data_IF_667193204169
#
_entry.id   IF_667193204169
#
_cell.length_a   1.000
_cell.length_b   1.000
_cell.length_c   1.000
_cell.angle_alpha   90.00
_cell.angle_beta   90.00
_cell.angle_gamma   90.00
#
_symmetry.space_group_name_H-M   'P 1'
#
loop_
_entity.id
_entity.type
_entity.pdbx_description
1 polymer ?
#
# COMPACT_ATOMS: atom_id res chain seq x y z
N UNK A 1 15.43 14.90 -42.79
CA UNK A 1 16.08 14.45 -42.16
C UNK A 1 16.26 15.38 -40.51
N UNK A 2 15.66 15.49 -39.74
CA UNK A 2 15.65 16.35 -38.70
C UNK A 2 16.58 17.21 -38.42
N UNK A 3 17.30 18.76 -38.00
CA UNK A 3 18.07 18.94 -37.92
C UNK A 3 18.60 18.92 -36.30
N UNK A 4 19.14 18.11 -35.83
CA UNK A 4 19.52 17.82 -34.34
C UNK A 4 19.70 19.10 -33.90
N UNK A 5 18.91 19.56 -33.10
CA UNK A 5 19.70 20.96 -32.81
C UNK A 5 20.88 20.86 -32.10
N UNK A 6 22.02 20.91 -32.04
CA UNK A 6 23.81 20.96 -31.50
C UNK A 6 22.92 21.30 -29.80
N UNK A 7 23.32 20.68 -28.88
CA UNK A 7 22.69 20.06 -27.60
C UNK A 7 24.26 20.97 -27.03
N UNK A 8 23.89 22.09 -25.86
CA UNK A 8 24.95 22.41 -25.59
C UNK A 8 25.15 21.48 -24.62
N UNK A 9 26.43 21.79 -24.31
CA UNK A 9 27.16 20.24 -23.35
C UNK A 9 26.71 20.71 -21.60
N UNK A 10 26.04 21.65 -21.39
CA UNK A 10 25.77 21.37 -20.07
C UNK A 10 24.28 21.10 -20.41
N UNK A 11 23.93 20.94 -21.14
CA UNK A 11 21.95 20.49 -21.31
C UNK A 11 21.99 19.29 -21.68
N UNK A 12 23.42 18.38 -21.85
CA UNK A 12 23.87 17.22 -21.88
C UNK A 12 24.19 16.65 -20.71
N UNK A 13 24.74 17.36 -19.77
CA UNK A 13 25.24 17.28 -18.23
C UNK A 13 23.67 17.08 -17.72
N UNK A 14 22.91 18.08 -17.69
CA UNK A 14 21.47 17.80 -16.98
C UNK A 14 20.72 17.25 -17.73
N UNK A 15 20.64 16.13 -18.50
CA UNK A 15 20.51 15.00 -18.92
C UNK A 15 20.92 13.64 -18.45
N UNK A 16 22.35 13.85 -18.19
CA UNK A 16 22.84 13.06 -17.43
C UNK A 16 22.42 13.05 -15.97
N UNK A 17 22.34 14.05 -15.61
CA UNK A 17 21.92 14.18 -13.93
C UNK A 17 20.24 13.45 -13.92
N UNK A 18 19.31 13.94 -14.82
CA UNK A 18 17.87 13.46 -14.86
C UNK A 18 18.42 11.60 -15.09
N UNK A 19 18.78 11.32 -16.00
CA UNK A 19 19.21 9.99 -16.43
C UNK A 19 19.58 9.41 -15.01
N UNK A 20 20.52 9.73 -14.58
CA UNK A 20 20.73 8.94 -12.91
C UNK A 20 20.05 9.39 -12.15
N UNK A 21 19.37 10.46 -11.89
CA UNK A 21 18.10 10.42 -11.01
C UNK A 21 17.12 9.15 -11.50
N UNK A 22 16.63 9.01 -12.63
CA UNK A 22 15.70 7.61 -12.76
C UNK A 22 16.62 6.57 -12.87
N UNK A 23 17.61 6.26 -13.02
CA UNK A 23 18.03 5.39 -12.17
C UNK A 23 18.50 5.06 -10.85
N UNK A 24 18.26 5.83 -10.08
CA UNK A 24 18.32 5.62 -8.77
C UNK A 24 16.52 5.64 -8.52
N UNK A 25 15.87 5.99 -9.00
CA UNK A 25 14.12 5.64 -8.55
C UNK A 25 13.66 4.61 -9.36
N UNK A 26 13.96 3.66 -10.35
CA UNK A 26 14.39 2.37 -10.52
C UNK A 26 14.49 1.20 -9.80
N UNK A 27 16.08 1.73 -9.39
CA UNK A 27 16.95 0.92 -8.60
C UNK A 27 16.22 1.06 -7.12
N UNK A 28 15.54 2.00 -6.75
CA UNK A 28 14.57 2.10 -5.76
C UNK A 28 13.65 1.08 -5.55
N UNK A 29 12.59 1.20 -6.62
CA UNK A 29 11.73 0.25 -6.97
C UNK A 29 12.10 -1.26 -6.93
N UNK A 30 13.14 -1.18 -7.61
CA UNK A 30 13.44 -3.06 -7.42
C UNK A 30 13.89 -3.12 -6.31
N UNK A 31 14.51 -2.32 -5.37
CA UNK A 31 14.87 -2.96 -4.14
C UNK A 31 14.06 -3.33 -3.26
N UNK A 32 12.96 -2.19 -3.13
CA UNK A 32 11.48 -2.27 -2.51
C UNK A 32 10.71 -2.29 -3.49
N UNK A 33 9.54 -2.68 -3.94
CA UNK A 33 8.73 -3.17 -4.58
C UNK A 33 7.98 -3.46 -4.11
N UNK A 34 7.71 -2.93 -2.97
CA UNK A 34 6.31 -2.72 -1.96
C UNK A 34 6.29 -1.55 -1.27
N UNK A 35 7.40 -0.81 -0.71
CA UNK A 35 7.31 0.35 -0.59
C UNK A 35 7.80 0.68 1.11
N UNK A 36 7.69 -0.75 1.44
CA UNK A 36 7.71 -1.31 2.68
C UNK A 36 8.90 -0.35 3.63
N UNK A 37 10.23 -0.76 3.22
CA UNK A 37 11.41 0.18 3.70
C UNK A 37 11.54 1.68 3.62
N UNK A 38 10.49 2.27 2.80
CA UNK A 38 10.53 3.73 3.21
C UNK A 38 10.35 4.57 4.36
N UNK A 39 9.72 3.97 5.00
CA UNK A 39 9.32 4.14 6.97
C UNK A 39 10.27 3.90 7.48
N UNK A 40 11.57 3.65 7.69
CA UNK A 40 12.52 3.90 8.63
C UNK A 40 13.35 4.51 7.99
N UNK A 41 13.73 5.69 9.17
CA UNK A 41 15.23 6.45 8.75
C UNK A 41 16.22 5.48 8.48
N UNK A 42 17.24 5.36 7.45
CA UNK A 42 18.00 4.69 7.16
C UNK A 42 19.10 5.10 7.63
N UNK A 43 19.10 4.66 9.37
CA UNK A 43 20.42 5.12 10.44
C UNK A 43 20.34 3.48 11.57
N UNK A 44 20.11 2.68 10.09
CA UNK A 44 20.11 1.54 11.75
C UNK A 44 20.89 0.47 10.62
N UNK A 45 22.07 -0.21 10.79
CA UNK A 45 22.60 -1.50 10.61
C UNK A 45 21.57 -2.54 9.93
N UNK A 46 21.60 -2.48 9.00
CA UNK A 46 20.72 -3.86 8.63
C UNK A 46 21.16 -5.36 9.07
N UNK A 47 20.42 -6.65 9.05
CA UNK A 47 21.23 -7.72 9.26
C UNK A 47 22.07 -8.48 8.35
N UNK A 48 23.37 -8.33 8.19
CA UNK A 48 23.99 -8.77 7.11
C UNK A 48 24.78 -9.81 8.25
N UNK A 49 25.04 -11.08 7.83
CA UNK A 49 26.07 -12.03 8.71
C UNK A 49 27.83 -11.61 8.02
N UNK A 50 28.17 -11.25 8.75
CA UNK A 50 30.03 -11.03 9.17
C UNK A 50 30.36 -10.04 9.58
N UNK A 51 31.23 -10.53 10.84
CA UNK A 51 32.41 -9.48 11.30
C UNK A 51 32.17 -8.88 12.35
N UNK A 52 32.75 -9.14 13.60
CA UNK A 52 33.26 -7.83 14.84
C UNK A 52 34.14 -7.04 14.67
N UNK A 53 33.73 -5.98 14.79
CA UNK A 53 34.41 -4.79 15.19
C UNK A 53 33.89 -3.88 16.14
N UNK A 54 34.83 -2.69 16.85
CA UNK A 54 34.58 -2.80 18.16
C UNK A 54 33.65 -1.42 18.42
N UNK A 55 33.64 -1.06 19.96
CA UNK A 55 33.13 -0.09 20.36
C UNK A 55 34.28 0.81 20.20
N UNK A 56 33.52 2.02 19.90
CA UNK A 56 34.21 2.97 20.29
C UNK A 56 33.19 4.17 20.41
N UNK A 57 33.54 4.70 22.09
CA UNK A 57 32.26 5.74 22.59
C UNK A 57 32.86 7.18 22.34
N UNK A 58 32.37 7.97 22.26
CA UNK A 58 32.33 9.28 23.03
C UNK A 58 31.19 10.61 22.80
N UNK A 59 30.64 10.68 23.95
CA UNK A 59 29.11 11.30 24.20
C UNK A 59 30.08 12.75 23.90
N UNK A 60 29.09 13.70 23.04
CA UNK A 60 28.96 15.42 23.27
C UNK A 60 28.11 16.15 23.20
N UNK A 61 27.61 16.83 24.20
CA UNK A 61 26.79 17.64 24.53
C UNK A 61 26.32 18.84 23.93
N UNK A 62 24.91 18.42 23.87
CA UNK A 62 24.04 19.75 23.73
C UNK A 62 24.09 21.12 23.99
N UNK A 63 23.59 22.01 23.16
CA UNK A 63 23.44 23.05 23.73
C UNK A 63 22.32 23.73 22.92
N UNK A 64 21.13 24.24 23.74
CA UNK A 64 20.13 25.15 23.86
C UNK A 64 19.04 25.50 21.90
N UNK A 65 17.87 25.82 22.48
CA UNK A 65 16.94 25.63 21.16
C UNK A 65 16.54 27.47 20.78
N UNK A 66 16.73 27.05 19.11
CA UNK A 66 16.71 28.53 18.56
C UNK A 66 15.57 27.97 17.65
N UNK A 67 14.18 28.97 18.03
CA UNK A 67 13.27 29.22 17.04
C UNK A 67 13.05 28.26 16.03
N UNK A 68 11.98 27.45 16.40
CA UNK A 68 11.38 27.00 15.09
C UNK A 68 10.06 27.24 14.58
N UNK A 69 9.41 28.05 13.43
CA UNK A 69 8.22 28.48 13.49
C UNK A 69 7.66 26.90 13.05
N UNK A 70 5.90 27.48 13.73
CA UNK A 70 5.61 26.76 13.83
C UNK A 70 4.56 25.55 12.43
N UNK A 71 4.42 24.31 12.79
CA UNK A 71 4.19 23.64 11.37
C UNK A 71 2.53 23.93 11.14
N UNK A 72 2.64 24.56 9.51
CA UNK A 72 0.97 25.51 9.32
C UNK A 72 -0.06 24.35 8.96
N UNK A 73 -1.24 24.66 10.43
CA UNK A 73 -2.54 23.55 9.83
C UNK A 73 -2.72 23.33 8.56
N UNK A 74 -3.24 22.09 8.20
CA UNK A 74 -3.41 22.11 6.88
C UNK A 74 -5.11 22.76 7.11
N UNK A 75 -5.02 23.65 6.00
CA UNK A 75 -6.95 23.69 6.11
C UNK A 75 -7.44 22.76 4.61
N UNK A 76 -8.58 22.42 6.11
CA UNK A 76 -9.55 21.75 5.45
C UNK A 76 -11.03 22.28 4.70
N UNK A 77 -10.47 22.53 3.74
CA UNK A 77 -11.69 22.70 2.58
C UNK A 77 -11.48 22.76 1.57
N UNK A 78 -11.42 22.32 0.51
CA UNK A 78 -11.85 22.66 -1.12
C UNK A 78 -13.20 21.60 -1.31
N UNK A 79 -14.27 22.26 -0.96
CA UNK A 79 -15.26 21.78 -1.80
C UNK A 79 -15.33 22.37 -2.81
N UNK A 80 -14.94 21.35 -4.14
CA UNK A 80 -15.09 20.99 -5.43
C UNK A 80 -16.56 20.94 -5.61
N UNK A 81 -17.59 22.40 -6.02
CA UNK A 81 -18.58 22.11 -6.69
C UNK A 81 -18.32 21.73 -8.49
N UNK A 82 -19.03 20.03 -8.18
CA UNK A 82 -19.28 19.97 -9.51
C UNK A 82 -20.12 20.17 -10.60
N UNK A 83 -20.11 21.27 -11.04
CA UNK A 83 -21.27 21.32 -12.39
C UNK A 83 -21.67 20.19 -13.21
N UNK A 84 -22.80 20.05 -13.49
CA UNK A 84 -23.35 19.01 -13.97
C UNK A 84 -23.96 19.87 -15.16
N UNK A 85 -24.33 19.10 -16.59
CA UNK A 85 -23.89 20.17 -17.55
C UNK A 85 -25.51 20.61 -17.94
N UNK A 86 -25.51 21.70 -18.93
CA UNK A 86 -26.43 23.08 -19.40
C UNK A 86 -27.70 21.99 -19.83
N UNK A 87 -29.15 22.85 -19.42
CA UNK A 87 -29.75 22.15 -20.47
C UNK A 87 -30.12 23.59 -21.48
N UNK A 88 -30.44 23.00 -22.41
CA UNK A 88 -31.02 23.82 -23.68
C UNK A 88 -32.18 22.53 -24.58
N UNK A 89 -32.96 22.49 -24.64
CA UNK A 89 -33.94 23.23 -25.51
C UNK A 89 -34.31 22.56 -26.60
N UNK A 90 -34.99 22.37 -27.40
CA UNK A 90 -36.47 21.87 -27.26
C UNK A 90 -36.93 20.27 -28.30
N UNK A 91 -38.03 20.01 -28.05
CA UNK A 91 -38.88 18.94 -29.00
C UNK A 91 -40.09 18.75 -28.63
N UNK A 92 -41.43 18.79 -28.85
CA UNK A 92 -42.30 18.58 -28.30
C UNK A 92 -42.98 16.95 -28.70
N UNK A 93 -43.88 16.46 -27.80
CA UNK A 93 -44.84 15.69 -28.17
C UNK A 93 -45.81 15.17 -27.24
N UNK A 94 -46.48 15.53 -26.16
CA UNK A 94 -48.02 15.04 -26.06
C UNK A 94 -48.54 13.45 -25.81
N UNK A 95 -49.49 13.83 -25.11
CA UNK A 95 -50.84 12.83 -24.74
C UNK A 95 -50.45 11.99 -23.14
N UNK A 96 -51.23 12.08 -22.26
CA UNK A 96 -52.26 12.14 -21.87
C UNK A 96 -52.45 12.13 -20.50
N UNK A 97 -53.07 13.04 -19.33
CA UNK A 97 -54.24 13.18 -18.97
C UNK A 97 -54.72 11.88 -17.80
N UNK A 98 -54.69 12.56 -16.74
CA UNK A 98 -55.90 12.85 -15.75
C UNK A 98 -56.13 11.49 -14.97
N UNK A 99 -56.58 11.16 -13.63
CA UNK A 99 -56.89 11.96 -12.64
C UNK A 99 -56.72 10.99 -10.83
N UNK A 100 -56.01 11.38 -10.17
CA UNK A 100 -57.18 11.48 -8.96
C UNK A 100 -56.87 10.97 -7.94
N UNK A 101 -57.48 11.13 -6.91
CA UNK A 101 -56.36 10.47 -5.52
C UNK A 101 -57.29 9.53 -4.67
N UNK A 102 -56.74 8.77 -4.03
CA UNK A 102 -57.49 8.45 -2.61
C UNK A 102 -56.35 8.47 -1.18
N UNK A 103 -57.49 8.93 -0.07
CA UNK A 103 -56.79 9.22 1.44
C UNK A 103 -56.70 7.74 2.37
N UNK A 104 -55.70 7.94 2.96
CA UNK A 104 -55.33 7.24 4.38
C UNK A 104 -54.17 7.74 5.05
N UNK A 105 -53.96 8.92 5.79
CA UNK A 105 -54.73 9.33 7.35
C UNK A 105 -53.36 8.45 8.34
N UNK A 106 -52.65 9.52 9.03
CA UNK A 106 -52.37 9.02 10.48
C UNK A 106 -51.25 7.95 10.50
N UNK A 107 -49.98 8.45 11.36
CA UNK A 107 -49.07 8.20 11.80
C UNK A 107 -47.74 8.71 12.29
N UNK A 108 -48.40 9.32 13.59
CA UNK A 108 -47.38 10.09 14.48
C UNK A 108 -45.80 9.99 14.09
N UNK A 109 -45.42 11.45 14.40
CA UNK A 109 -44.63 11.85 15.01
C UNK A 109 -43.75 11.07 15.69
N UNK A 110 -42.65 10.51 15.70
CA UNK A 110 -41.62 9.93 16.85
C UNK A 110 -40.20 10.13 16.54
N UNK A 111 -39.85 11.41 16.29
CA UNK A 111 -38.29 11.54 16.21
C UNK A 111 -37.57 10.26 17.20
N UNK A 112 -36.61 9.48 16.64
CA UNK A 112 -35.78 8.91 17.72
C UNK A 112 -34.66 9.65 18.07
N UNK A 113 -35.28 10.28 19.50
CA UNK A 113 -33.87 10.43 20.13
C UNK A 113 -33.33 9.14 20.49
N UNK A 114 -31.99 8.81 19.74
CA UNK A 114 -30.99 7.95 20.56
C UNK A 114 -29.90 8.54 20.35
N UNK A 115 -29.58 9.18 21.83
CA UNK A 115 -28.08 9.97 22.17
C UNK A 115 -27.14 9.17 21.45
N UNK A 116 -26.02 9.99 20.98
CA UNK A 116 -24.58 10.08 20.62
C UNK A 116 -24.56 9.90 22.03
N UNK A 117 -23.96 8.25 21.84
CA UNK A 117 -22.67 7.44 22.61
C UNK A 117 -21.52 8.20 21.95
N UNK A 118 -21.19 9.34 22.99
CA UNK A 118 -19.89 9.85 22.96
C UNK A 118 -19.23 8.48 23.28
N UNK A 119 -18.15 7.83 22.26
CA UNK A 119 -16.93 7.15 22.28
C UNK A 119 -15.72 8.09 22.73
N UNK A 120 -15.64 7.88 24.63
CA UNK A 120 -14.74 8.35 24.99
C UNK A 120 -12.97 7.84 24.76
N UNK A 121 -12.44 8.04 23.88
CA UNK A 121 -11.07 7.77 24.05
C UNK A 121 -10.32 6.94 24.85
N UNK A 122 -10.59 5.84 24.23
CA UNK A 122 -10.10 4.64 23.97
C UNK A 122 -9.10 4.13 23.23
N UNK A 123 -7.35 4.90 23.99
CA UNK A 123 -6.13 5.18 23.26
C UNK A 123 -6.31 3.20 22.70
N UNK A 124 -5.95 3.10 21.44
CA UNK A 124 -5.41 1.78 21.02
C UNK A 124 -4.16 1.54 21.78
N UNK A 125 -3.92 1.28 22.74
CA UNK A 125 -3.07 0.95 23.38
C UNK A 125 -2.10 -0.19 22.34
N UNK A 126 -0.63 0.32 21.98
CA UNK A 126 -0.13 0.23 21.11
C UNK A 126 0.32 -1.88 21.42
N UNK A 127 0.05 -2.37 21.05
CA UNK A 127 0.56 -4.30 21.04
C UNK A 127 1.70 -4.72 21.38
N UNK A 128 2.71 -3.92 21.48
CA UNK A 128 4.08 -3.91 21.54
C UNK A 128 4.63 -3.46 22.97
N UNK A 129 3.60 -3.22 23.94
CA UNK A 129 3.99 -2.33 25.45
C UNK A 129 3.15 -3.57 26.15
N UNK A 130 2.64 -4.10 26.12
CA UNK A 130 1.20 -5.09 27.33
C UNK A 130 2.21 -6.43 27.21
N UNK A 131 3.19 -6.97 26.70
CA UNK A 131 3.57 -8.25 27.07
C UNK A 131 4.27 -8.64 28.37
N UNK A 132 4.69 -7.06 29.24
CA UNK A 132 5.91 -7.38 30.34
C UNK A 132 4.88 -7.31 31.55
N UNK A 133 3.92 -7.37 31.92
CA UNK A 133 3.25 -6.82 32.98
C UNK A 133 1.67 -6.86 33.40
N UNK A 134 1.24 -8.53 32.81
CA UNK A 134 -0.08 -8.86 33.19
C UNK A 134 0.28 -10.10 34.14
N UNK A 135 -0.26 -10.07 35.54
CA UNK A 135 -0.27 -10.85 36.22
C UNK A 135 -1.09 -11.89 35.41
N UNK A 136 -0.39 -13.39 35.11
CA UNK A 136 -1.36 -14.50 34.70
C UNK A 136 -2.38 -14.55 35.19
N UNK A 137 -3.88 -14.85 34.69
CA UNK A 137 -5.29 -14.88 35.24
C UNK A 137 -5.06 -16.57 36.07
N UNK A 138 -4.75 -16.31 37.28
CA UNK A 138 -4.56 -17.28 37.85
C UNK A 138 -6.15 -18.23 37.98
N UNK A 139 -6.55 -19.27 37.81
CA UNK A 139 -6.86 -20.18 37.49
C UNK A 139 -8.19 -19.84 38.17
N UNK A 140 -9.68 -19.56 37.63
CA UNK A 140 -10.73 -19.41 38.34
C UNK A 140 -11.09 -20.47 39.57
N UNK A 141 -11.06 -20.15 40.79
CA UNK A 141 -11.40 -21.09 41.83
C UNK A 141 -12.35 -22.07 41.69
N UNK A 142 -12.63 -23.11 41.29
CA UNK A 142 -13.39 -24.16 41.32
C UNK A 142 -14.41 -24.17 41.75
N UNK A 143 -15.93 -24.41 41.56
CA UNK A 143 -16.75 -24.06 42.12
C UNK A 143 -16.81 -24.46 43.64
N UNK A 144 -17.44 -23.45 44.32
CA UNK A 144 -17.85 -23.97 45.89
C UNK A 144 -18.43 -24.90 45.88
N UNK A 145 -18.59 -26.17 46.73
CA UNK A 145 -19.26 -27.24 47.08
C UNK A 145 -20.68 -26.73 46.98
N UNK A 146 -21.15 -26.66 45.72
CA UNK A 146 -22.89 -27.03 45.29
C UNK A 146 -23.09 -27.81 46.38
N UNK A 147 -24.18 -27.77 46.79
CA UNK A 147 -24.98 -29.31 47.57
C UNK A 147 -24.65 -30.35 47.17
N UNK A 148 -24.24 -31.67 47.25
CA UNK A 148 -24.19 -32.62 46.31
C UNK A 148 -25.96 -33.22 45.70
N UNK A 149 -26.64 -32.73 46.84
CA UNK A 149 -28.24 -33.10 46.30
C UNK A 149 -28.60 -31.69 45.32
N UNK A 150 -28.03 -30.70 45.71
CA UNK A 150 -28.69 -29.56 44.42
C UNK A 150 -27.62 -29.71 43.38
N UNK A 151 -26.47 -30.59 43.20
CA UNK A 151 -25.42 -30.93 42.09
C UNK A 151 -26.81 -31.92 41.30
N UNK A 152 -26.95 -33.17 41.62
CA UNK A 152 -27.69 -34.05 41.77
C UNK A 152 -29.01 -33.86 41.04
N UNK A 153 -29.55 -33.24 41.70
CA UNK A 153 -31.00 -32.60 41.24
C UNK A 153 -31.18 -31.92 40.17
N UNK A 154 -29.90 -30.96 39.75
CA UNK A 154 -29.69 -29.95 38.59
C UNK A 154 -29.33 -30.69 37.21
N UNK A 155 -28.30 -32.08 38.03
CA UNK A 155 -28.40 -33.04 36.68
C UNK A 155 -29.70 -33.50 36.48
N UNK A 156 -30.70 -34.08 36.90
CA UNK A 156 -31.42 -34.84 36.81
C UNK A 156 -32.97 -33.88 36.19
N UNK A 157 -32.83 -32.77 36.76
CA UNK A 157 -33.53 -31.28 36.25
C UNK A 157 -33.32 -31.30 34.30
N UNK A 158 -32.16 -30.87 35.10
CA UNK A 158 -30.99 -30.72 33.19
C UNK A 158 -31.13 -31.51 32.66
N UNK A 159 -30.54 -32.73 32.91
CA UNK A 159 -30.60 -34.29 32.30
C UNK A 159 -31.75 -34.77 31.71
N UNK A 160 -32.59 -34.29 32.63
CA UNK A 160 -34.16 -35.06 31.26
C UNK A 160 -34.43 -33.76 29.87
N UNK A 161 -34.13 -32.96 30.49
CA UNK A 161 -34.48 -31.50 29.63
C UNK A 161 -33.81 -31.21 28.29
N UNK A 162 -32.06 -31.53 28.80
CA UNK A 162 -30.81 -31.60 28.24
C UNK A 162 -30.58 -32.51 27.62
N UNK A 163 -30.14 -33.52 28.48
CA UNK A 163 -30.02 -34.98 27.59
C UNK A 163 -30.70 -35.42 26.95
N UNK A 164 -32.11 -36.04 27.11
CA UNK A 164 -32.73 -36.49 26.03
C UNK A 164 -33.20 -35.46 24.88
N UNK A 165 -33.14 -34.56 25.46
CA UNK A 165 -33.70 -33.49 23.83
C UNK A 165 -32.20 -33.56 22.82
N UNK A 166 -31.35 -33.44 23.61
CA UNK A 166 -29.85 -33.70 23.16
C UNK A 166 -29.55 -34.55 21.89
N UNK A 167 -29.33 -35.43 22.78
CA UNK A 167 -29.69 -36.77 22.22
C UNK A 167 -30.74 -37.17 21.17
N UNK A 168 -32.15 -36.82 21.23
CA UNK A 168 -33.00 -37.13 19.89
C UNK A 168 -32.67 -36.06 19.16
N UNK A 169 -31.60 -34.97 19.19
CA UNK A 169 -31.49 -33.64 18.27
C UNK A 169 -30.07 -34.33 17.67
N UNK A 170 -29.21 -35.21 18.42
CA UNK A 170 -28.26 -35.92 17.72
C UNK A 170 -28.32 -37.36 17.06
N UNK A 171 -29.83 -37.95 17.36
CA UNK A 171 -30.10 -38.86 16.75
C UNK A 171 -30.97 -38.33 15.51
N UNK A 172 -31.35 -37.40 15.86
CA UNK A 172 -32.23 -36.50 14.27
C UNK A 172 -31.16 -36.27 13.25
N UNK A 173 -29.99 -35.54 14.06
CA UNK A 173 -29.02 -34.72 12.78
C UNK A 173 -28.24 -36.27 12.18
N UNK A 174 -28.10 -37.19 13.23
CA UNK A 174 -27.78 -38.70 12.42
C UNK A 174 -28.61 -38.87 11.29
N UNK A 175 -29.80 -38.86 11.54
CA UNK A 175 -30.43 -39.62 10.31
C UNK A 175 -30.72 -38.35 9.54
N UNK A 176 -30.56 -36.86 9.36
CA UNK A 176 -30.61 -36.07 8.69
C UNK A 176 -29.32 -36.30 7.37
N UNK A 177 -27.89 -36.39 8.74
CA UNK A 177 -26.98 -36.47 7.98
C UNK A 177 -26.74 -37.29 6.83
N UNK A 178 -27.59 -38.48 6.99
CA UNK A 178 -27.57 -40.13 5.75
C UNK A 178 -28.84 -39.64 5.09
N UNK A 179 -29.55 -38.32 5.07
CA UNK A 179 -30.81 -38.17 3.90
C UNK A 179 -29.94 -37.69 2.57
N UNK A 180 -30.07 -38.38 1.66
CA UNK A 180 -29.82 -37.55 0.29
C UNK A 180 -30.06 -36.13 0.06
N UNK A 181 -30.65 -35.68 0.87
CA UNK A 181 -30.77 -33.94 0.67
C UNK A 181 -29.50 -33.07 1.46
N UNK A 182 -28.80 -34.14 2.48
CA UNK A 182 -27.86 -33.49 3.48
C UNK A 182 -26.55 -33.63 2.74
N UNK A 183 -26.57 -35.11 1.69
CA UNK A 183 -25.36 -34.99 1.17
C UNK A 183 -24.96 -34.05 -0.24
N UNK A 184 -26.34 -33.95 -1.03
CA UNK A 184 -26.22 -32.81 -1.68
C UNK A 184 -25.95 -31.73 -1.82
N UNK A 185 -26.75 -31.58 -0.72
CA UNK A 185 -25.96 -29.88 0.35
C UNK A 185 -24.37 -29.67 0.56
N UNK A 186 -24.04 -30.82 1.25
CA UNK A 186 -22.91 -31.09 1.81
C UNK A 186 -21.91 -30.79 0.67
N UNK A 187 -22.17 -31.97 -0.50
CA UNK A 187 -21.75 -31.90 -1.80
C UNK A 187 -21.16 -30.27 -2.56
N UNK A 188 -22.66 -29.78 -2.52
CA UNK A 188 -22.42 -28.42 -3.36
C UNK A 188 -22.00 -27.25 -2.59
N UNK A 189 -22.29 -27.63 -1.21
CA UNK A 189 -21.06 -26.72 -0.30
C UNK A 189 -19.23 -26.95 -0.51
N UNK A 190 -19.41 -28.05 -0.84
CA UNK A 190 -17.43 -28.05 -1.01
C UNK A 190 -17.01 -27.97 -2.41
N UNK A 191 -18.27 -28.21 -3.38
CA UNK A 191 -17.92 -27.47 -4.52
C UNK A 191 -17.98 -25.99 -5.00
N UNK A 192 -18.52 -25.42 -4.21
CA UNK A 192 -18.44 -23.69 -3.77
C UNK A 192 -17.47 -23.42 -2.69
N UNK A 193 -17.05 -24.25 -1.86
CA UNK A 193 -15.37 -23.67 -1.19
C UNK A 193 -14.43 -24.39 -2.21
N UNK A 194 -14.35 -25.21 -2.77
CA UNK A 194 -13.61 -25.89 -3.85
C UNK A 194 -13.25 -24.56 -4.76
N UNK A 195 -14.38 -23.79 -5.33
CA UNK A 195 -13.97 -22.94 -6.54
C UNK A 195 -13.72 -21.77 -5.74
N UNK A 196 -14.31 -21.50 -4.77
CA UNK A 196 -13.71 -19.98 -4.04
C UNK A 196 -12.08 -20.27 -3.94
N UNK A 197 -11.65 -21.27 -3.67
CA UNK A 197 -10.47 -21.90 -3.21
C UNK A 197 -9.57 -21.41 -4.67
N UNK A 198 -9.52 -21.90 -5.32
CA UNK A 198 -9.39 -22.38 -6.79
C UNK A 198 -9.37 -20.73 -7.48
N UNK A 199 -10.45 -20.10 -7.15
CA UNK A 199 -10.45 -18.54 -7.72
C UNK A 199 -9.41 -17.63 -6.78
N UNK A 200 -9.37 -17.71 -5.70
CA UNK A 200 -8.39 -17.14 -5.15
C UNK A 200 -6.90 -16.89 -5.35
N UNK A 201 -6.74 -19.12 -5.86
CA UNK A 201 -5.83 -19.08 -5.39
C UNK A 201 -4.85 -18.44 -7.27
N UNK A 202 -6.01 -18.47 -7.94
CA UNK A 202 -5.42 -17.63 -9.37
C UNK A 202 -5.24 -16.23 -9.18
N UNK A 203 -5.95 -16.01 -8.35
CA UNK A 203 -5.91 -14.06 -7.97
C UNK A 203 -4.88 -14.04 -7.47
N UNK A 204 -4.06 -14.98 -6.90
CA UNK A 204 -2.80 -14.90 -6.15
C UNK A 204 -1.98 -15.14 -6.84
N UNK A 205 -1.92 -16.10 -7.86
CA UNK A 205 -0.79 -16.21 -9.16
C UNK A 205 -1.00 -15.10 -9.73
N UNK A 206 -2.15 -14.76 -10.27
CA UNK A 206 -2.06 -13.02 -11.12
C UNK A 206 -1.31 -12.00 -10.80
N UNK A 207 -1.74 -12.13 -9.72
CA UNK A 207 -0.91 -10.49 -8.64
C UNK A 207 1.11 -11.25 -8.03
N UNK A 208 1.07 -12.57 -8.04
CA UNK A 208 2.46 -12.67 -8.17
C UNK A 208 3.00 -12.69 -9.87
N UNK A 209 2.17 -13.14 -11.23
CA UNK A 209 2.65 -12.97 -12.33
C UNK A 209 2.43 -11.13 -12.68
N UNK A 210 1.68 -10.58 -12.21
CA UNK A 210 1.97 -9.08 -12.27
C UNK A 210 3.21 -8.13 -11.98
N UNK A 211 3.29 -8.86 -10.70
CA UNK A 211 4.98 -8.85 -9.97
C UNK A 211 5.80 -8.60 -10.37
N UNK A 212 6.11 -9.96 -11.15
CA UNK A 212 7.05 -10.29 -11.68
C UNK A 212 7.01 -9.93 -12.96
N UNK A 213 6.41 -9.17 -13.61
CA UNK A 213 6.34 -8.62 -14.87
C UNK A 213 6.85 -7.20 -14.65
N UNK A 214 6.31 -6.04 -13.37
CA UNK A 214 6.71 -5.26 -13.30
C UNK A 214 8.33 -4.97 -13.11
N UNK A 215 8.89 -6.05 -12.29
CA UNK A 215 10.04 -6.20 -11.84
C UNK A 215 11.08 -6.58 -13.19
N UNK A 216 10.23 -7.00 -14.08
CA UNK A 216 10.77 -7.66 -15.71
C UNK A 216 11.11 -6.41 -16.57
N UNK A 217 10.00 -5.45 -16.49
CA UNK A 217 9.64 -4.38 -17.05
C UNK A 217 10.86 -3.06 -16.40
N UNK A 218 10.82 -2.88 -15.02
CA UNK A 218 11.77 -2.36 -14.29
C UNK A 218 13.54 -2.25 -14.46
N UNK A 219 13.53 -3.79 -14.67
CA UNK A 219 14.82 -4.20 -15.27
C UNK A 219 15.19 -4.01 -16.26
N UNK A 220 14.59 -3.74 -17.07
CA UNK A 220 15.11 -3.19 -18.76
C UNK A 220 15.11 -2.12 -19.00
N UNK A 221 13.84 -1.03 -18.18
CA UNK A 221 14.18 0.17 -18.17
C UNK A 221 15.24 0.80 -16.93
N UNK A 222 15.54 -0.16 -16.22
CA UNK A 222 16.89 0.18 -15.91
C UNK A 222 18.76 0.59 -16.70
N UNK A 223 18.43 -0.88 -17.77
CA UNK A 223 19.23 -1.41 -18.36
C UNK A 223 19.57 -0.18 -19.70
N UNK A 224 17.83 0.11 -19.96
CA UNK A 224 18.00 1.32 -21.13
C UNK A 224 18.30 2.60 -20.71
N UNK A 225 18.10 3.03 -19.53
CA UNK A 225 18.31 4.24 -18.93
C UNK A 225 19.83 4.31 -18.58
N UNK A 226 20.42 3.34 -18.30
CA UNK A 226 21.79 3.19 -18.37
C UNK A 226 22.80 2.83 -19.32
N UNK A 227 22.20 2.21 -20.43
CA UNK A 227 22.41 2.29 -22.44
C UNK A 227 22.72 3.91 -21.96
N UNK A 228 21.24 4.81 -22.28
CA UNK A 228 20.99 5.62 -22.57
C UNK A 228 21.81 7.13 -22.20
N UNK A 229 22.25 6.96 -20.18
CA UNK A 229 23.36 7.86 -19.69
C UNK A 229 24.74 7.33 -20.36
N UNK A 230 25.07 5.92 -20.78
CA UNK A 230 26.42 6.08 -21.91
C UNK A 230 26.42 7.02 -22.59
N UNK A 231 25.55 6.68 -23.44
CA UNK A 231 25.63 7.00 -24.92
C UNK A 231 26.06 8.89 -24.74
N UNK A 232 24.99 9.45 -23.54
CA UNK A 232 25.23 10.80 -22.88
C UNK A 232 26.47 11.00 -22.95
N UNK A 233 27.33 10.17 -22.21
CA UNK A 233 28.86 10.58 -21.20
C UNK A 233 29.67 10.37 -22.73
N UNK A 234 29.19 9.61 -23.85
CA UNK A 234 30.03 9.58 -25.12
C UNK A 234 30.58 11.04 -25.53
N UNK A 235 28.67 11.25 -25.84
CA UNK A 235 28.66 12.71 -26.41
C UNK A 235 29.20 14.04 -25.76
N UNK A 236 29.27 13.66 -24.29
CA UNK A 236 30.06 14.88 -23.76
C UNK A 236 31.27 15.00 -23.94
N UNK A 237 31.97 13.79 -24.13
CA UNK A 237 33.47 13.36 -23.87
C UNK A 237 33.62 13.42 -25.83
N UNK A 238 33.01 13.41 -27.10
CA UNK A 238 32.70 13.81 -27.89
C UNK A 238 32.88 15.33 -28.53
N UNK A 239 32.07 16.05 -27.57
CA UNK A 239 32.20 17.50 -27.68
C UNK A 239 33.74 18.05 -27.03
N UNK A 240 34.39 17.54 -26.14
CA UNK A 240 35.37 17.97 -24.90
C UNK A 240 36.60 17.49 -26.08
N UNK A 241 36.42 16.57 -26.92
CA UNK A 241 37.34 15.69 -27.61
C UNK A 241 37.56 16.78 -29.11
N UNK A 242 36.69 17.19 -29.36
CA UNK A 242 36.19 18.14 -30.55
C UNK A 242 37.20 19.55 -30.30
N UNK A 243 36.40 19.84 -29.13
CA UNK A 243 36.95 21.37 -28.92
C UNK A 243 38.39 20.95 -28.50
N UNK A 244 39.16 20.18 -27.86
CA UNK A 244 40.40 19.81 -27.68
C UNK A 244 41.36 20.12 -29.05
N UNK A 245 40.99 18.59 -29.98
CA UNK A 245 40.83 18.93 -31.16
C UNK A 245 41.52 20.46 -32.21
N UNK A 246 40.31 21.01 -31.99
CA UNK A 246 40.59 22.36 -32.46
C UNK A 246 41.41 23.48 -32.19
N UNK A 247 41.51 23.31 -30.88
CA UNK A 247 42.44 23.85 -29.85
C UNK A 247 43.95 23.66 -30.79
N UNK A 248 43.99 22.15 -30.49
CA UNK A 248 45.69 21.57 -31.07
C UNK A 248 46.04 21.99 -32.56
N UNK A 249 44.81 22.20 -33.40
CA UNK A 249 44.77 22.55 -34.54
C UNK A 249 44.99 24.00 -34.92
N UNK A 250 44.53 25.04 -34.31
CA UNK A 250 44.97 26.26 -34.29
C UNK A 250 46.07 26.72 -33.48
N UNK A 251 46.41 25.90 -32.65
CA UNK A 251 48.00 26.20 -31.97
C UNK A 251 49.09 25.80 -33.07
N UNK A 252 48.80 24.26 -33.80
CA UNK A 252 49.78 24.12 -35.24
C UNK A 252 49.43 25.36 -36.00
N UNK A 253 48.85 25.70 -36.63
CA UNK A 253 48.54 26.68 -37.32
C UNK A 253 49.21 28.13 -37.29
N UNK A 254 49.20 28.50 -36.15
CA UNK A 254 49.80 29.59 -35.61
C UNK A 254 50.86 29.43 -35.27
N UNK A 255 51.63 28.05 -35.17
CA UNK A 255 52.91 28.38 -34.81
C UNK A 255 53.85 27.98 -35.99
N UNK A 256 52.96 27.19 -37.43
CA UNK A 256 53.36 27.01 -38.83
C UNK A 256 53.69 28.43 -39.34
N UNK A 257 52.27 29.23 -38.84
CA UNK A 257 52.23 30.31 -39.33
C UNK A 257 53.64 31.07 -39.19
N UNK A 258 54.45 31.46 -37.64
CA UNK A 258 55.32 31.99 -37.26
C UNK A 258 56.83 31.37 -37.53
N UNK A 259 56.86 30.30 -37.96
CA UNK A 259 58.21 29.55 -38.75
C UNK A 259 58.20 29.79 -40.06
N UNK A 260 57.04 30.08 -40.54
CA UNK A 260 57.23 30.67 -42.08
C UNK A 260 56.92 31.79 -42.28
N UNK A 261 56.90 32.66 -41.42
CA UNK A 261 57.15 34.75 -41.44
C UNK A 261 58.23 34.79 -40.82
N UNK A 262 58.66 33.95 -39.86
CA UNK A 262 60.44 34.91 -39.11
C UNK A 262 61.63 33.49 -39.88
N UNK A 263 61.84 33.30 -41.06
CA UNK A 263 62.70 32.55 -41.53
C UNK A 263 64.01 32.68 -41.43
N UNK A 264 65.00 31.88 -40.61
CA UNK A 264 65.97 32.83 -40.05
C UNK A 264 66.75 33.66 -41.28
#
# INVERSE_FOLDING_TARGET
MAAAAEKTAEEIRRELQELQRQHREISERLRDPRGLRRGAPATGPGPGPGGPRPLRGFARPAPEPVDQPEPKRRLLSAVVKVDGPGTNGDDAAAEGREDGPNAAQGGERRGASNGGFRRDGSQWVSRRELDNQLPEPLPRPAPKEEDQSLVRRNKRMLGKLLVGTLEKFQQENKKLSNSEAFMRRSEAQQKADQKAREDSERLRQQEREQAAEKRRRDMTLRARVAAKAEEKRLELLYIQWSEHHKKLSSFLRLFLFLVQKYPY
#
